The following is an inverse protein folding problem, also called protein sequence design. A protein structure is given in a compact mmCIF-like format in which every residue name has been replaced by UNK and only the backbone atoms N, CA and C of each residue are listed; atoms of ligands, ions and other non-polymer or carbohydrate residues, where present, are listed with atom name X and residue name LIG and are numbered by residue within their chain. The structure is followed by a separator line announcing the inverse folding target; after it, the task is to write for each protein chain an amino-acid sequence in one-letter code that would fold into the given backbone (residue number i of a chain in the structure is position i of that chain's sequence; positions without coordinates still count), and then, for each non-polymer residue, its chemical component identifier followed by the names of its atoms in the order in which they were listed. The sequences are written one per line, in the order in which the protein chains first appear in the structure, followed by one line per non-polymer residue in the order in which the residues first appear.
data_IF_726489721320
#
_entry.id   IF_726489721320
#
_cell.length_a   1.000
_cell.length_b   1.000
_cell.length_c   1.000
_cell.angle_alpha   90.00
_cell.angle_beta   90.00
_cell.angle_gamma   90.00
#
_symmetry.space_group_name_H-M   'P 1'
#
loop_
_entity.id
_entity.type
_entity.pdbx_description
1 polymer ?
#
# COMPACT_ATOMS: atom_id res chain seq x y z
N UNK A 1 8.05 14.95 -6.73
CA UNK A 1 8.02 13.70 -7.04
C UNK A 1 7.06 12.90 -6.09
N UNK A 2 6.23 11.96 -6.76
CA UNK A 2 5.14 11.06 -6.09
C UNK A 2 5.45 10.24 -5.09
N UNK A 3 5.17 9.96 -3.67
CA UNK A 3 5.40 8.92 -3.43
C UNK A 3 5.67 7.64 -4.33
N UNK A 4 6.13 6.80 -3.97
CA UNK A 4 6.15 5.20 -4.77
C UNK A 4 5.94 4.54 -4.06
N UNK A 5 5.26 3.44 -4.33
CA UNK A 5 4.71 2.58 -3.56
C UNK A 5 5.27 2.04 -2.68
N UNK A 6 7.02 1.03 -2.86
CA UNK A 6 7.92 1.27 -1.79
C UNK A 6 7.52 1.94 -0.69
N UNK A 7 7.76 3.88 -0.69
CA UNK A 7 7.78 4.53 -0.27
C UNK A 7 6.78 4.62 1.26
N UNK A 8 5.47 4.40 0.56
CA UNK A 8 4.27 4.22 0.90
C UNK A 8 4.29 3.02 2.15
N UNK A 9 4.85 2.05 1.60
CA UNK A 9 4.50 0.48 2.72
C UNK A 9 5.58 0.51 3.80
N UNK A 10 6.76 1.46 3.63
CA UNK A 10 7.40 2.39 4.53
C UNK A 10 7.16 2.80 5.13
N UNK A 11 6.13 3.84 5.06
CA UNK A 11 5.92 4.57 6.08
C UNK A 11 4.14 4.15 6.57
N UNK A 12 3.72 3.33 6.12
CA UNK A 12 2.71 2.16 6.54
C UNK A 12 3.37 1.48 7.81
N UNK A 13 4.30 0.89 7.68
CA UNK A 13 5.16 -0.20 8.54
C UNK A 13 5.62 1.11 9.37
N UNK A 14 5.99 2.23 9.67
CA UNK A 14 6.35 2.93 10.68
C UNK A 14 4.89 3.38 11.46
N UNK A 15 3.61 3.47 10.74
CA UNK A 15 2.87 3.94 11.63
C UNK A 15 1.79 2.59 11.86
N UNK A 16 2.43 1.76 12.27
CA UNK A 16 1.88 0.67 12.94
C UNK A 16 1.05 -0.27 12.04
N UNK A 17 1.02 -0.33 10.80
CA UNK A 17 0.73 -1.12 9.96
C UNK A 17 1.45 -2.49 9.77
N UNK A 18 0.94 -3.68 9.71
CA UNK A 18 1.94 -5.11 9.81
C UNK A 18 1.67 -5.37 8.70
N UNK A 19 2.32 -5.86 7.73
CA UNK A 19 2.29 -7.10 6.55
C UNK A 19 2.04 -8.36 7.23
N UNK A 20 0.84 -8.50 7.01
CA UNK A 20 0.42 -9.87 7.01
C UNK A 20 0.13 -11.20 5.62
N UNK A 21 0.59 -10.26 4.62
CA UNK A 21 0.50 -11.74 3.19
C UNK A 21 1.43 -10.95 2.48
N UNK A 22 1.77 -11.51 1.33
CA UNK A 22 2.59 -10.96 0.29
C UNK A 22 1.93 -11.26 -0.60
N UNK A 23 1.54 -11.05 -1.73
CA UNK A 23 1.09 -11.87 -2.99
C UNK A 23 1.75 -10.98 -4.52
N UNK A 24 3.08 -11.62 -5.06
CA UNK A 24 3.72 -10.78 -5.82
C UNK A 24 3.65 -9.62 -5.30
N UNK A 25 2.80 -8.47 -6.22
CA UNK A 25 3.16 -6.97 -6.04
C UNK A 25 2.05 -6.28 -4.92
N UNK A 26 1.29 -7.52 -4.37
CA UNK A 26 0.13 -6.84 -3.73
C UNK A 26 0.41 -7.26 -2.49
N UNK A 27 0.41 -6.43 -1.68
CA UNK A 27 1.04 -5.94 0.28
C UNK A 27 -0.47 -6.14 0.83
N UNK A 28 -0.53 -7.29 1.70
CA UNK A 28 -1.55 -6.82 2.63
C UNK A 28 -1.35 -6.59 3.77
N UNK A 29 -1.96 -5.18 4.12
CA UNK A 29 -1.40 -4.82 5.61
C UNK A 29 -2.71 -4.97 6.79
N UNK A 30 -1.85 -4.90 7.99
CA UNK A 30 -3.34 -5.40 9.27
C UNK A 30 -3.02 -4.04 10.18
N UNK A 31 -3.49 -3.20 10.36
CA UNK A 31 -3.30 -2.55 11.85
C UNK A 31 -4.56 -2.64 12.65
N UNK A 32 -4.44 -2.60 14.13
CA UNK A 32 -5.52 -2.66 15.35
C UNK A 32 -6.85 -1.57 15.34
N UNK A 33 -7.71 -1.59 14.90
CA UNK A 33 -8.51 -0.94 14.98
C UNK A 33 -9.05 -0.24 13.84
N UNK A 34 -8.40 -1.03 12.38
CA UNK A 34 -8.37 -0.29 10.68
C UNK A 34 -8.74 -1.95 10.23
N UNK A 35 -9.33 -1.69 8.80
CA UNK A 35 -9.23 -2.71 8.28
C UNK A 35 -8.23 -2.90 7.42
N UNK A 36 -8.39 -4.60 6.97
CA UNK A 36 -7.38 -4.81 6.03
C UNK A 36 -7.12 -3.86 4.91
N UNK A 37 -5.87 -3.55 4.74
CA UNK A 37 -5.90 -2.64 3.35
C UNK A 37 -4.75 -3.61 2.31
N UNK A 38 -5.01 -3.44 1.51
CA UNK A 38 -4.05 -3.73 0.14
C UNK A 38 -3.52 -2.98 -0.69
N UNK A 39 -2.13 -2.81 -0.45
CA UNK A 39 -1.24 -1.70 -1.39
C UNK A 39 -0.52 -2.56 -2.31
N UNK A 40 -0.66 -2.31 -3.75
CA UNK A 40 -0.27 -2.68 -4.88
C UNK A 40 0.80 -2.35 -5.10
N UNK A 41 2.37 -2.90 -4.55
CA UNK A 41 3.97 -2.23 -5.33
C UNK A 41 4.36 -2.76 -6.63
N UNK A 42 4.31 -2.34 -7.47
CA UNK A 42 5.01 -1.94 -9.02
C UNK A 42 5.90 -1.33 -8.83
N UNK A 43 6.69 -2.45 -9.13
CA UNK A 43 8.18 -2.09 -8.80
C UNK A 43 8.55 -0.67 -10.12
N UNK A 44 9.09 0.54 -8.75
CA UNK A 44 9.54 1.51 -9.48
C UNK A 44 8.69 2.92 -9.75
N UNK A 45 7.66 2.28 -10.49
CA UNK A 45 6.64 3.02 -11.21
C UNK A 45 5.93 4.01 -10.16
N UNK A 46 5.50 5.04 -10.40
CA UNK A 46 5.17 5.86 -9.66
C UNK A 46 3.42 5.41 -9.58
N UNK A 47 2.78 5.58 -8.19
CA UNK A 47 1.42 5.52 -8.03
C UNK A 47 0.22 6.68 -9.00
N UNK A 48 0.24 6.34 -10.39
CA UNK A 48 -0.37 6.68 -10.86
C UNK A 48 -1.88 7.06 -10.19
N UNK A 49 -2.17 8.52 -10.06
CA UNK A 49 -3.06 9.50 -9.92
C UNK A 49 -4.34 8.55 -10.08
N UNK A 50 -5.01 7.54 -10.09
CA UNK A 50 -6.23 7.23 -10.17
C UNK A 50 -7.21 6.30 -9.33
N UNK A 51 -8.11 6.72 -8.38
CA UNK A 51 -8.54 6.06 -7.27
C UNK A 51 -9.80 6.31 -7.28
N UNK A 52 -10.62 6.93 -8.32
CA UNK A 52 -11.64 8.16 -8.40
C UNK A 52 -12.04 7.49 -10.12
N UNK A 53 -12.65 6.32 -9.78
CA UNK A 53 -13.76 6.27 -10.42
C UNK A 53 -14.58 4.84 -10.19
N UNK A 54 -15.63 4.66 -9.75
CA UNK A 54 -17.10 3.32 -9.68
C UNK A 54 -17.72 3.95 -8.66
N UNK A 55 -18.42 4.65 -9.38
CA UNK A 55 -19.89 4.74 -8.78
C UNK A 55 -21.00 4.42 -10.30
#
# INVERSE_FOLDING_TARGET
MPLTAKQMLKLAKKNGWKEVRQKRSHHILQKDGFPVVVVPVRGNEDLKKDLSNHY
#
